data_IF_989517018178
#
_entry.id   IF_989517018178
#
_cell.length_a   1.000
_cell.length_b   1.000
_cell.length_c   1.000
_cell.angle_alpha   90.00
_cell.angle_beta   90.00
_cell.angle_gamma   90.00
#
_symmetry.space_group_name_H-M   'P 1'
#
loop_
_entity.id
_entity.type
_entity.pdbx_description
1 polymer ?
#
# COMPACT_ATOMS: atom_id res chain seq x y z
N UNK A 1 -4.01 1.20 6.67
CA UNK A 1 -4.46 -0.11 5.31
C UNK A 1 -4.13 1.13 3.74
N UNK A 2 -5.14 1.75 3.79
CA UNK A 2 -5.11 2.98 2.65
C UNK A 2 -4.36 3.42 1.91
N UNK A 3 -3.59 4.03 2.81
CA UNK A 3 -2.02 4.95 1.60
C UNK A 3 -1.25 4.15 1.50
N UNK A 4 -1.05 2.89 2.53
CA UNK A 4 0.39 1.76 2.32
C UNK A 4 -0.22 0.72 0.94
N UNK A 5 -1.52 0.61 0.43
CA UNK A 5 -1.96 0.36 -0.74
C UNK A 5 -1.60 1.25 -1.81
N UNK A 6 -2.23 2.94 -1.61
CA UNK A 6 -1.72 3.59 -2.69
C UNK A 6 -0.04 3.57 -2.86
N UNK A 7 0.88 4.12 -1.83
CA UNK A 7 1.40 4.29 -2.68
C UNK A 7 2.77 3.14 -2.88
N UNK A 8 2.13 1.65 -2.57
CA UNK A 8 2.83 0.66 -3.31
C UNK A 8 2.13 0.58 -5.03
N UNK A 9 1.13 0.82 -5.01
CA UNK A 9 0.33 1.32 -6.53
C UNK A 9 1.35 2.14 -6.95
N UNK A 10 1.34 3.28 -6.66
CA UNK A 10 2.27 4.53 -6.91
C UNK A 10 3.45 3.74 -7.43
N UNK A 11 4.39 3.13 -6.57
CA UNK A 11 5.75 2.75 -6.95
C UNK A 11 5.81 1.80 -7.90
N UNK A 12 4.62 0.62 -8.47
CA UNK A 12 4.53 -0.12 -9.38
C UNK A 12 4.41 0.74 -10.41
N UNK A 13 3.35 1.67 -10.66
CA UNK A 13 3.34 2.22 -11.83
C UNK A 13 4.17 3.30 -12.37
N UNK A 14 4.74 3.80 -11.19
CA UNK A 14 6.10 4.60 -11.56
C UNK A 14 7.14 3.43 -12.34
N UNK A 15 7.62 2.57 -11.09
CA UNK A 15 8.57 1.55 -12.35
C UNK A 15 7.80 0.61 -13.69
N UNK A 16 7.29 0.07 -13.75
CA UNK A 16 6.45 -0.02 -15.28
C UNK A 16 6.46 0.93 -16.10
N UNK A 17 6.44 2.26 -15.77
CA UNK A 17 6.54 3.29 -16.99
C UNK A 17 8.33 3.73 -16.98
N UNK A 18 9.41 3.06 -16.70
CA UNK A 18 10.70 3.31 -16.36
C UNK A 18 11.35 4.56 -15.54
N UNK A 19 10.09 4.79 -14.29
CA UNK A 19 10.39 5.88 -13.08
C UNK A 19 11.23 5.10 -12.21
N UNK A 20 11.07 5.72 -11.10
CA UNK A 20 11.86 5.39 -9.88
C UNK A 20 10.84 4.95 -9.04
N UNK A 21 11.61 3.57 -8.26
CA UNK A 21 10.50 3.46 -6.80
C UNK A 21 10.09 4.95 -6.25
N UNK A 22 9.02 4.00 -5.13
CA UNK A 22 8.55 4.94 -4.30
C UNK A 22 8.77 5.61 -3.21
N UNK A 23 9.55 6.67 -2.98
CA UNK A 23 10.23 6.94 -1.61
C UNK A 23 9.61 7.69 -0.78
N UNK A 24 9.30 7.13 0.99
CA UNK A 24 8.75 7.22 1.77
C UNK A 24 9.61 7.99 3.11
N UNK A 25 9.40 9.17 3.18
CA UNK A 25 10.57 10.70 3.27
C UNK A 25 9.87 10.27 4.76
N UNK A 26 9.28 9.57 5.66
CA UNK A 26 9.31 9.74 6.85
C UNK A 26 8.92 8.36 7.90
N UNK A 27 8.86 8.46 9.04
CA UNK A 27 9.31 6.97 9.80
C UNK A 27 7.54 6.62 9.73
N UNK A 28 7.45 5.28 9.58
CA UNK A 28 6.03 4.48 9.26
C UNK A 28 4.61 5.11 10.12
N UNK A 29 5.27 5.69 11.90
CA UNK A 29 4.71 6.10 12.84
C UNK A 29 3.86 6.65 12.21
N UNK A 30 4.97 8.01 12.07
CA UNK A 30 4.20 9.49 11.41
C UNK A 30 3.48 9.53 10.52
N UNK A 31 4.07 8.81 8.96
CA UNK A 31 2.88 8.51 8.06
C UNK A 31 1.81 7.92 8.49
N UNK A 32 1.53 6.87 9.35
CA UNK A 32 0.37 6.95 9.96
C UNK A 32 -0.54 7.54 10.68
N UNK A 33 0.13 8.62 11.77
CA UNK A 33 -0.63 9.84 11.95
C UNK A 33 -1.05 10.23 11.38
N UNK A 34 -0.01 10.98 10.30
CA UNK A 34 -0.78 12.62 9.16
C UNK A 34 -2.18 11.33 8.42
N UNK A 35 -2.13 10.06 7.99
CA UNK A 35 -2.88 9.10 7.23
C UNK A 35 -4.60 9.52 8.33
N UNK A 36 -4.32 8.69 9.55
CA UNK A 36 -5.27 9.00 10.49
C UNK A 36 -5.88 10.30 10.13
N UNK A 37 -4.76 11.22 10.64
CA UNK A 37 -5.42 12.44 10.80
C UNK A 37 -6.08 13.50 8.88
N UNK A 38 -5.77 12.61 8.23
CA UNK A 38 -6.37 12.99 6.50
C UNK A 38 -7.80 12.35 6.24
N UNK A 39 -7.91 10.84 7.20
CA UNK A 39 -9.02 10.12 7.19
C UNK A 39 -10.29 10.62 7.78
N UNK A 40 -9.95 11.44 8.94
CA UNK A 40 -10.60 11.83 9.83
C UNK A 40 -12.36 12.72 9.27
N UNK A 41 -13.45 11.90 9.39
CA UNK A 41 -14.80 12.35 9.30
C UNK A 41 -15.00 11.64 8.04
N UNK A 42 -14.44 10.57 7.53
CA UNK A 42 -14.98 10.06 6.42
C UNK A 42 -15.96 8.91 7.03
N UNK A 43 -16.83 8.61 5.83
CA UNK A 43 -17.78 7.63 6.22
C UNK A 43 -17.13 6.04 5.98
N UNK A 44 -17.69 5.35 6.62
CA UNK A 44 -17.11 3.93 6.07
C UNK A 44 -17.26 3.31 4.76
N UNK A 45 -17.99 4.02 4.24
CA UNK A 45 -18.90 3.73 2.82
C UNK A 45 -17.76 4.44 1.90
N UNK A 46 -17.64 5.72 2.51
CA UNK A 46 -16.36 6.22 1.62
C UNK A 46 -15.03 5.62 1.65
N UNK A 47 -14.65 5.20 3.03
CA UNK A 47 -12.94 4.38 2.74
C UNK A 47 -13.39 3.23 2.08
N UNK A 48 -14.32 2.31 2.12
CA UNK A 48 -15.06 1.36 1.15
C UNK A 48 -14.48 1.26 -0.27
N UNK A 49 -14.92 2.26 -0.95
CA UNK A 49 -14.90 2.76 -2.19
C UNK A 49 -13.42 3.18 -2.49
N UNK A 50 -12.86 3.77 -1.82
CA UNK A 50 -11.25 4.56 -2.04
C UNK A 50 -10.67 2.81 -1.72
N UNK A 51 -10.77 1.79 -1.35
CA UNK A 51 -9.74 0.73 -1.14
C UNK A 51 -10.57 0.08 -2.60
N UNK A 52 -11.59 0.09 -2.88
CA UNK A 52 -12.05 -1.08 -4.20
C UNK A 52 -11.38 0.15 -5.21
N UNK A 53 -11.22 1.18 -5.29
CA UNK A 53 -10.91 1.71 -6.50
C UNK A 53 -8.78 1.43 -6.65
N UNK A 54 -8.68 1.81 -5.36
CA UNK A 54 -7.21 1.66 -5.56
C UNK A 54 -6.78 -0.27 -5.49
N UNK A 55 -7.67 -0.80 -4.90
CA UNK A 55 -7.30 -2.42 -5.50
C UNK A 55 -7.75 -2.76 -6.66
N UNK A 56 -8.25 -2.28 -7.42
CA UNK A 56 -8.71 -1.78 -8.73
C UNK A 56 -7.07 -1.65 -9.53
N UNK A 57 -6.46 -0.25 -9.36
CA UNK A 57 -5.24 0.24 -9.70
C UNK A 57 -4.02 -0.73 -9.81
N UNK A 58 -3.75 -1.20 -8.33
CA UNK A 58 -3.01 -1.91 -8.24
C UNK A 58 -3.50 -3.66 -8.79
N UNK A 59 -4.27 -4.10 -9.08
CA UNK A 59 -4.35 -5.15 -10.28
C UNK A 59 -3.99 -5.14 -11.62
N UNK A 60 -4.43 -3.67 -11.88
CA UNK A 60 -4.05 -3.43 -13.12
C UNK A 60 -2.68 -2.77 -12.90
N UNK A 61 -1.57 -2.41 -12.28
CA UNK A 61 -0.38 -2.14 -11.90
C UNK A 61 0.74 -3.43 -12.03
N UNK A 62 0.19 -4.15 -10.67
CA UNK A 62 1.02 -5.71 -11.14
C UNK A 62 0.94 -6.63 -12.56
N UNK A 63 -0.09 -6.17 -13.59
CA UNK A 63 -0.27 -6.96 -14.59
C UNK A 63 1.00 -6.14 -15.44
N UNK A 64 0.96 -4.82 -15.27
CA UNK A 64 1.79 -3.80 -15.78
C UNK A 64 3.46 -4.21 -16.00
N UNK A 65 3.89 -4.58 -14.09
CA UNK A 65 4.87 -4.65 -14.06
C UNK A 65 5.81 -5.59 -14.95
N UNK A 66 7.29 -5.85 -15.55
CA UNK A 66 7.65 -6.56 -16.77
C UNK A 66 8.18 -7.50 -15.46
N UNK A 67 8.92 -7.45 -14.12
CA UNK A 67 8.85 -8.22 -13.24
C UNK A 67 8.69 -8.05 -12.13
N UNK A 68 8.07 -8.62 -11.09
CA UNK A 68 7.29 -9.17 -9.89
C UNK A 68 8.64 -8.49 -8.40
N UNK A 69 9.97 -8.69 -9.40
CA UNK A 69 11.12 -8.69 -8.10
C UNK A 69 12.00 -7.03 -8.43
N UNK A 70 11.12 -6.25 -9.13
CA UNK A 70 11.51 -5.22 -9.16
C UNK A 70 11.19 -4.22 -7.85
N UNK A 71 12.58 -3.17 -7.40
CA UNK A 71 11.94 -2.52 -6.52
C UNK A 71 11.43 -1.78 -6.49
N UNK A 72 10.39 -1.53 -5.95
CA UNK A 72 8.99 -0.38 -5.89
C UNK A 72 9.08 0.65 -4.88
N UNK A 73 9.46 0.37 -4.26
CA UNK A 73 8.93 1.10 -2.47
C UNK A 73 10.78 1.20 -1.74
N UNK A 74 11.16 2.45 -1.01
CA UNK A 74 12.04 2.38 -0.30
C UNK A 74 11.70 3.75 0.53
N UNK A 75 12.33 2.48 2.48
CA UNK A 75 11.67 3.51 3.27
C UNK A 75 12.82 4.41 3.12
N UNK A 76 12.34 5.21 4.37
CA UNK A 76 13.64 6.51 4.89
C UNK A 76 14.69 5.87 5.63
N UNK A 77 14.88 4.94 6.20
CA UNK A 77 15.58 3.72 6.43
C UNK A 77 17.07 3.43 5.15
N UNK A 78 16.47 3.19 4.06
CA UNK A 78 16.69 2.60 3.13
C UNK A 78 16.85 1.25 2.90
N UNK A 79 15.54 1.11 3.25
CA UNK A 79 14.70 -0.72 3.01
C UNK A 79 14.29 -0.09 2.12
N UNK A 80 14.47 -1.41 1.35
CA UNK A 80 13.80 -1.90 -0.28
C UNK A 80 13.05 -2.92 -0.13
N UNK A 81 11.69 -2.46 -1.19
CA UNK A 81 10.75 -3.86 -1.16
C UNK A 81 10.30 -3.93 -2.86
N UNK A 82 10.57 -5.63 -2.91
CA UNK A 82 9.67 -5.13 -4.25
C UNK A 82 8.67 -5.45 -4.44
N UNK A 83 7.79 -5.61 -5.10
CA UNK A 83 6.39 -5.51 -5.79
C UNK A 83 5.94 -6.62 -5.00
N UNK A 84 6.41 -8.10 -4.96
CA UNK A 84 6.16 -9.44 -4.52
C UNK A 84 6.11 -8.86 -3.32
N UNK A 85 7.06 -8.55 -2.44
CA UNK A 85 7.12 -8.35 -0.86
C UNK A 85 5.98 -7.44 -0.43
N UNK A 86 6.04 -5.98 -1.09
CA UNK A 86 5.11 -5.53 -0.95
C UNK A 86 3.32 -6.22 -1.21
N UNK A 87 3.45 -7.05 -2.21
CA UNK A 87 2.19 -7.66 -1.94
C UNK A 87 2.37 -8.79 -1.07
N UNK A 88 2.83 -9.96 -0.52
CA UNK A 88 2.69 -10.59 0.32
C UNK A 88 2.59 -10.02 2.08
N UNK A 89 3.39 -8.54 1.95
CA UNK A 89 2.91 -7.94 3.25
C UNK A 89 1.66 -7.28 3.47
N UNK A 90 0.94 -6.94 2.34
CA UNK A 90 -0.57 -6.09 2.41
C UNK A 90 -1.56 -7.70 2.53
N UNK A 91 -0.89 -8.80 1.98
CA UNK A 91 -2.26 -10.07 2.09
C UNK A 91 -2.38 -10.29 3.72
N UNK A 92 -0.45 -10.19 4.08
CA UNK A 92 -0.31 -10.72 5.78
C UNK A 92 -1.33 -10.17 6.29
N UNK A 93 -1.53 -8.81 6.43
CA UNK A 93 -1.52 -7.17 6.92
C UNK A 93 -3.63 -7.77 7.17
N UNK A 94 -3.83 -7.97 5.80
CA UNK A 94 -5.62 -8.05 5.56
C UNK A 94 -5.96 -9.21 6.54
N UNK A 95 -5.17 -10.51 6.52
CA UNK A 95 -5.11 -11.51 7.02
C UNK A 95 -5.52 -11.26 8.44
N UNK A 96 -4.47 -10.52 9.25
CA UNK A 96 -4.21 -10.06 10.53
C UNK A 96 -5.16 -9.53 10.76
N UNK A 97 -6.00 -8.39 10.14
CA UNK A 97 -6.69 -7.42 10.92
C UNK A 97 -8.14 -8.11 10.75
N UNK A 98 -8.21 -9.45 9.90
CA UNK A 98 -10.00 -10.18 9.50
C UNK A 98 -10.09 -10.76 11.02
N UNK A 99 -8.66 -11.54 11.49
CA UNK A 99 -8.53 -12.42 12.81
C UNK A 99 -8.64 -12.24 13.93
N UNK A 100 -8.44 -10.60 14.02
CA UNK A 100 -8.30 -9.43 14.92
C UNK A 100 -9.97 -9.38 15.37
N UNK A 101 -10.73 -9.08 14.23
CA UNK A 101 -11.94 -8.53 13.96
C UNK A 101 -12.95 -10.11 14.40
N UNK A 102 -12.39 -11.15 14.03
CA UNK A 102 -12.99 -12.52 14.43
C UNK A 102 -12.90 -12.71 15.84
N UNK A 103 -11.86 -12.09 16.79
CA UNK A 103 -11.63 -12.82 18.02
C UNK A 103 -12.43 -11.70 18.56
N UNK A 104 -12.85 -10.17 18.42
CA UNK A 104 -13.33 -9.43 19.39
C UNK A 104 -15.36 -9.73 19.13
N UNK A 105 -15.56 -11.11 18.49
CA UNK A 105 -16.82 -10.69 17.98
C UNK A 105 -17.23 -12.75 18.83
#
# INVERSE_FOLDING_TARGET
>A
MIYWHQATTDGIESVASGGDPRQIEAESDEVNARIIESMSGKTVEELAREVREIQGRLTSAVHSIPNLNSMVFIRMSGAESSTNERLQMMAGRWQGHVEELKRAI
#
